data_IF_157974544424
#
_entry.id   IF_157974544424
#
_cell.length_a   1.000
_cell.length_b   1.000
_cell.length_c   1.000
_cell.angle_alpha   90.00
_cell.angle_beta   90.00
_cell.angle_gamma   90.00
#
_symmetry.space_group_name_H-M   'P 1'
#
loop_
_entity.id
_entity.type
_entity.pdbx_description
1 polymer ?
#
# COMPACT_ATOMS: atom_id res chain seq x y z
N UNK A 1 25.77 3.71 -11.43
CA UNK A 1 24.88 3.90 -10.17
C UNK A 1 23.80 2.03 -9.99
N UNK A 2 24.13 1.39 -8.71
CA UNK A 2 23.26 0.28 -8.88
C UNK A 2 21.83 1.09 -8.75
N UNK A 3 20.75 0.52 -9.61
CA UNK A 3 19.56 0.81 -9.02
C UNK A 3 19.34 0.71 -7.76
N UNK A 4 19.05 1.64 -6.76
CA UNK A 4 17.89 1.41 -5.73
C UNK A 4 16.98 0.69 -6.04
N UNK A 5 16.95 -0.72 -5.85
CA UNK A 5 15.31 -1.12 -5.84
C UNK A 5 14.46 -0.81 -4.61
N UNK A 6 13.61 -0.26 -6.05
CA UNK A 6 12.31 0.31 -5.22
C UNK A 6 11.33 -0.57 -4.81
N UNK A 7 12.03 -1.84 -4.03
CA UNK A 7 11.03 -2.75 -3.85
C UNK A 7 10.25 -2.36 -2.37
N UNK A 8 9.29 -2.30 -2.38
CA UNK A 8 8.23 -1.72 -1.15
C UNK A 8 8.84 -3.33 0.02
N UNK A 9 9.13 -3.07 1.12
CA UNK A 9 9.48 -4.37 1.99
C UNK A 9 8.00 -5.24 1.37
N UNK A 10 8.26 -6.33 1.23
CA UNK A 10 7.51 -7.48 0.80
C UNK A 10 5.88 -7.62 2.06
N UNK A 11 6.20 -7.07 3.36
CA UNK A 11 5.38 -7.44 4.45
C UNK A 11 4.23 -6.13 4.03
N UNK A 12 5.00 -4.55 3.96
CA UNK A 12 4.33 -3.69 3.43
C UNK A 12 3.34 -3.51 2.57
N UNK A 13 3.42 -4.36 1.05
CA UNK A 13 3.05 -4.90 -0.30
C UNK A 13 1.46 -6.04 0.30
N UNK A 14 1.82 -7.29 1.23
CA UNK A 14 1.32 -7.92 1.84
C UNK A 14 0.25 -7.85 2.15
N UNK A 15 0.46 -6.17 3.20
CA UNK A 15 -0.46 -5.68 4.14
C UNK A 15 -1.38 -4.76 3.28
N UNK A 16 -0.91 -4.08 2.09
CA UNK A 16 -1.71 -3.42 1.43
C UNK A 16 -2.74 -4.50 0.66
N UNK A 17 -2.09 -5.25 0.02
CA UNK A 17 -2.62 -6.11 -0.79
C UNK A 17 -4.11 -6.80 -0.52
N UNK A 18 -3.63 -7.24 0.78
CA UNK A 18 -5.02 -8.04 1.99
C UNK A 18 -5.65 -6.69 2.14
N UNK A 19 -5.69 -5.59 2.57
CA UNK A 19 -6.46 -4.80 3.08
C UNK A 19 -7.20 -3.88 1.93
N UNK A 20 -6.79 -4.32 0.67
CA UNK A 20 -6.95 -3.17 -0.74
C UNK A 20 -7.89 -4.80 -1.13
N UNK A 21 -8.10 -5.84 -1.14
CA UNK A 21 -8.64 -6.47 -1.34
C UNK A 21 -10.15 -6.86 -0.35
N UNK A 22 -9.65 -7.03 0.87
CA UNK A 22 -10.96 -6.44 1.73
C UNK A 22 -11.91 -5.57 1.13
N UNK A 23 -11.00 -3.77 0.96
CA UNK A 23 -12.53 -3.31 0.60
C UNK A 23 -12.50 -3.17 -0.67
N UNK A 24 -11.92 -3.68 -1.64
CA UNK A 24 -12.75 -4.34 -2.91
C UNK A 24 -14.18 -4.85 -2.39
N UNK A 25 -14.12 -6.03 -2.25
CA UNK A 25 -14.90 -7.48 -1.39
C UNK A 25 -16.19 -6.05 -0.69
N UNK A 26 -15.94 -5.23 0.35
CA UNK A 26 -17.21 -4.50 0.89
C UNK A 26 -17.51 -3.51 -0.46
N UNK A 27 -16.74 -2.93 -1.50
CA UNK A 27 -17.48 -2.01 -2.28
C UNK A 27 -18.21 -2.66 -2.92
N UNK A 28 -18.05 -3.86 -3.47
CA UNK A 28 -18.22 -4.66 -4.85
C UNK A 28 -20.08 -4.92 -4.89
N UNK A 29 -20.40 -5.12 -3.39
CA UNK A 29 -22.23 -4.97 -3.06
C UNK A 29 -22.50 -3.69 -3.30
N UNK A 30 -22.25 -2.46 -3.42
CA UNK A 30 -22.55 -1.06 -3.49
C UNK A 30 -23.33 -0.72 -4.46
N UNK A 31 -24.61 -1.26 -4.98
CA UNK A 31 -25.23 -0.87 -6.21
C UNK A 31 -24.98 0.68 -6.78
N UNK A 32 -24.52 2.06 -5.96
CA UNK A 32 -23.99 3.12 -6.53
C UNK A 32 -22.75 3.28 -7.02
N UNK A 33 -21.54 2.15 -7.35
CA UNK A 33 -20.58 2.27 -7.37
C UNK A 33 -20.64 1.65 -8.66
N UNK A 34 -19.79 1.90 -9.82
CA UNK A 34 -19.57 1.07 -11.01
C UNK A 34 -18.11 0.76 -10.38
N UNK A 35 -18.38 -0.85 -11.65
CA UNK A 35 -16.82 -1.27 -11.44
C UNK A 35 -15.52 -0.90 -11.35
N UNK A 36 -15.69 0.39 -12.11
CA UNK A 36 -13.95 1.01 -12.29
C UNK A 36 -14.07 2.39 -11.48
N UNK A 37 -15.29 2.42 -11.00
CA UNK A 37 -14.92 3.45 -9.63
C UNK A 37 -14.58 2.50 -8.24
N UNK A 38 -14.53 1.11 -8.21
CA UNK A 38 -13.94 0.44 -6.79
C UNK A 38 -12.75 0.23 -7.78
N UNK A 39 -12.45 0.10 -8.75
CA UNK A 39 -10.97 -0.13 -9.20
C UNK A 39 -10.11 1.00 -8.65
N UNK A 40 -10.53 2.19 -9.36
CA UNK A 40 -10.38 3.15 -9.28
C UNK A 40 -9.42 3.49 -7.37
N UNK A 41 -10.53 3.36 -6.77
CA UNK A 41 -10.66 3.67 -5.02
C UNK A 41 -9.94 2.44 -4.26
N UNK A 42 -9.75 1.21 -5.01
CA UNK A 42 -9.31 0.24 -4.47
C UNK A 42 -7.61 0.41 -5.31
N UNK A 43 -7.20 0.74 -5.92
CA UNK A 43 -5.48 1.38 -6.35
C UNK A 43 -5.09 2.64 -5.91
N UNK A 44 -5.99 3.77 -5.39
CA UNK A 44 -5.65 4.72 -4.81
C UNK A 44 -5.81 4.44 -3.21
N UNK A 45 -6.35 3.58 -2.51
CA UNK A 45 -6.45 3.09 -0.99
C UNK A 45 -5.05 2.50 -1.20
N UNK A 46 -4.87 1.49 -2.16
CA UNK A 46 -3.48 0.25 -2.14
C UNK A 46 -1.91 1.81 -1.90
N UNK A 47 -2.28 2.63 -3.10
CA UNK A 47 -1.11 3.37 -3.18
C UNK A 47 -0.98 4.46 -1.45
N UNK A 48 -2.12 4.65 -1.04
CA UNK A 48 -1.94 5.75 0.26
C UNK A 48 -1.42 4.93 1.55
N UNK A 49 -1.86 3.11 1.73
CA UNK A 49 -1.26 2.50 2.49
C UNK A 49 0.09 2.46 2.29
N UNK A 50 0.84 2.17 1.07
CA UNK A 50 2.02 1.72 0.62
C UNK A 50 2.69 2.89 1.10
N UNK A 51 2.55 3.60 0.96
CA UNK A 51 3.54 5.33 0.94
C UNK A 51 3.37 5.90 2.50
N UNK A 52 2.26 5.45 3.72
CA UNK A 52 2.11 5.80 4.50
C UNK A 52 2.98 4.64 5.78
N UNK A 53 2.93 3.03 5.38
CA UNK A 53 4.22 2.38 5.90
C UNK A 53 5.43 2.23 5.13
N UNK A 54 5.83 2.93 4.10
CA UNK A 54 7.09 3.11 3.89
C UNK A 54 7.36 4.46 4.69
N UNK A 55 6.59 5.87 4.77
CA UNK A 55 6.93 6.92 5.24
C UNK A 55 7.01 7.33 6.71
N UNK A 56 6.37 5.92 7.50
CA UNK A 56 6.25 5.81 8.50
C UNK A 56 6.88 4.66 8.92
N UNK A 57 7.26 3.52 8.81
CA UNK A 57 7.79 1.85 9.24
C UNK A 57 8.92 2.09 8.75
N UNK A 58 9.27 2.31 7.48
CA UNK A 58 10.56 1.68 7.10
C UNK A 58 11.38 2.86 6.78
N UNK A 59 11.46 4.04 6.62
CA UNK A 59 12.23 5.24 6.62
C UNK A 59 12.96 5.78 8.07
N UNK A 60 12.03 5.57 9.48
CA UNK A 60 12.56 5.76 10.42
C UNK A 60 13.10 4.41 11.09
N UNK A 61 12.85 3.13 10.87
CA UNK A 61 13.80 2.23 11.07
C UNK A 61 15.12 1.69 10.51
N UNK A 62 15.21 2.11 9.24
CA UNK A 62 16.22 2.62 8.10
C UNK A 62 17.14 3.44 9.01
N UNK A 63 16.70 4.58 9.45
CA UNK A 63 17.54 5.47 9.82
C UNK A 63 18.12 5.26 11.54
N UNK A 64 17.45 4.65 12.13
CA UNK A 64 17.97 3.55 13.47
C UNK A 64 18.75 2.79 13.33
N UNK A 65 18.96 2.09 12.11
CA UNK A 65 20.02 0.98 12.05
C UNK A 65 21.67 2.14 11.20
N UNK A 66 21.46 2.93 10.57
CA UNK A 66 22.49 3.84 10.39
C UNK A 66 23.46 4.54 11.65
N UNK A 67 22.80 4.89 12.66
CA UNK A 67 23.36 5.68 13.54
C UNK A 67 24.49 4.30 14.56
N UNK A 68 25.50 4.79 14.52
CA UNK A 68 26.71 3.90 15.53
C UNK A 68 26.59 4.42 16.96
#
# INVERSE_FOLDING_TARGET
>A
MPPYHTELPPAAREFAELHSVHLRNQLQWDPRLLPEQIEALVAKFFNILTEYYTSRIVRPAADRRLRP
#
